data_IF_216297594775
#
_entry.id   IF_216297594775
#
_cell.length_a   1.000
_cell.length_b   1.000
_cell.length_c   1.000
_cell.angle_alpha   90.00
_cell.angle_beta   90.00
_cell.angle_gamma   90.00
#
_symmetry.space_group_name_H-M   'P 1'
#
loop_
_entity.id
_entity.type
_entity.pdbx_description
1 polymer ?
#
# COMPACT_ATOMS: atom_id res chain seq x y z
N UNK A 1 2.24 -7.53 -25.19
CA UNK A 1 2.00 -7.85 -23.93
C UNK A 1 1.52 -6.68 -23.27
N UNK A 2 0.12 -7.05 -22.25
CA UNK A 2 -0.42 -6.22 -21.67
C UNK A 2 0.65 -6.01 -20.62
N UNK A 3 0.95 -4.86 -20.26
CA UNK A 3 2.16 -4.45 -19.18
C UNK A 3 1.24 -4.70 -17.62
N UNK A 4 0.25 -4.97 -17.65
CA UNK A 4 -0.62 -5.12 -16.56
C UNK A 4 -0.54 -6.67 -16.12
N UNK A 5 -0.79 -7.46 -16.96
CA UNK A 5 -0.54 -9.17 -16.85
C UNK A 5 1.39 -8.88 -16.42
N UNK A 6 1.87 -8.54 -17.22
CA UNK A 6 3.05 -8.82 -16.50
C UNK A 6 3.59 -8.52 -15.54
N UNK A 7 3.22 -7.38 -14.70
CA UNK A 7 3.17 -6.99 -13.47
C UNK A 7 2.69 -8.25 -12.36
N UNK A 8 1.86 -8.44 -12.51
CA UNK A 8 0.67 -9.65 -12.19
C UNK A 8 1.51 -10.91 -12.16
N UNK A 9 2.10 -11.54 -13.11
CA UNK A 9 2.78 -12.88 -12.78
C UNK A 9 3.91 -12.62 -12.13
N UNK A 10 5.07 -11.53 -12.62
CA UNK A 10 5.79 -11.42 -11.80
C UNK A 10 5.23 -11.71 -10.19
N UNK A 11 4.46 -10.63 -10.10
CA UNK A 11 4.06 -10.34 -8.18
C UNK A 11 3.60 -11.65 -7.76
N UNK A 12 2.49 -12.82 -8.75
CA UNK A 12 2.07 -14.47 -8.53
C UNK A 12 3.48 -15.15 -8.22
N UNK A 13 4.53 -15.28 -9.04
CA UNK A 13 5.31 -15.72 -9.25
C UNK A 13 6.44 -15.79 -7.82
N UNK A 14 6.67 -14.26 -7.99
CA UNK A 14 7.36 -13.51 -6.48
C UNK A 14 6.68 -14.09 -5.17
N UNK A 15 5.37 -13.34 -5.14
CA UNK A 15 5.05 -14.05 -3.94
C UNK A 15 4.87 -15.24 -3.38
N UNK A 16 4.69 -16.53 -4.37
CA UNK A 16 4.39 -17.70 -3.76
C UNK A 16 5.91 -18.08 -3.16
N UNK A 17 7.04 -17.51 -3.44
CA UNK A 17 8.51 -17.76 -3.12
C UNK A 17 8.46 -17.51 -1.57
N UNK A 18 8.01 -15.82 -1.13
CA UNK A 18 8.97 -15.32 -0.28
C UNK A 18 7.39 -14.23 0.26
N UNK A 19 6.22 -14.32 -0.03
CA UNK A 19 4.96 -13.56 0.75
C UNK A 19 3.77 -14.59 0.34
N UNK A 20 3.60 -15.77 0.42
CA UNK A 20 2.34 -16.36 0.14
C UNK A 20 1.37 -16.22 0.99
N UNK A 21 1.43 -15.40 2.17
CA UNK A 21 0.10 -14.66 2.79
C UNK A 21 -0.78 -13.77 2.01
N UNK A 22 -0.59 -13.64 0.38
CA UNK A 22 -1.49 -12.65 -0.35
C UNK A 22 -2.10 -13.42 -0.87
N UNK A 23 -3.77 -12.99 -0.67
CA UNK A 23 -4.80 -13.62 -1.31
C UNK A 23 -5.61 -12.39 -2.46
N UNK A 24 -5.78 -13.02 -3.72
CA UNK A 24 -6.05 -12.10 -4.79
C UNK A 24 -7.65 -12.05 -4.59
N UNK A 25 -8.40 -10.29 -4.57
CA UNK A 25 -9.78 -10.27 -4.55
C UNK A 25 -10.30 -10.35 -6.25
N UNK A 26 -10.75 -11.57 -6.16
CA UNK A 26 -11.57 -11.81 -7.56
C UNK A 26 -12.59 -10.70 -7.92
N UNK A 27 -13.53 -9.62 -7.08
CA UNK A 27 -14.06 -8.73 -7.44
C UNK A 27 -13.86 -7.18 -7.68
N UNK A 28 -12.42 -7.04 -7.74
CA UNK A 28 -11.84 -5.90 -8.24
C UNK A 28 -12.12 -5.30 -9.28
N UNK A 29 -12.28 -4.28 -9.68
CA UNK A 29 -12.26 -4.04 -11.41
C UNK A 29 -11.79 -3.37 -11.99
N UNK A 30 -10.77 -2.69 -11.03
CA UNK A 30 -9.64 -1.88 -11.84
C UNK A 30 -8.53 -1.89 -11.90
N UNK A 31 -8.28 -3.70 -12.28
CA UNK A 31 -7.05 -4.28 -11.93
C UNK A 31 -7.03 -5.45 -11.15
N UNK A 32 -5.95 -5.23 -10.68
CA UNK A 32 -5.72 -6.59 -9.61
C UNK A 32 -5.71 -6.12 -8.34
N UNK A 33 -6.03 -6.87 -7.26
CA UNK A 33 -5.60 -6.63 -6.07
C UNK A 33 -5.40 -7.94 -4.87
N UNK A 34 -4.52 -7.96 -4.45
CA UNK A 34 -4.30 -9.03 -3.44
C UNK A 34 -4.80 -8.25 -1.39
N UNK A 35 -4.98 -9.07 -0.75
CA UNK A 35 -5.43 -8.78 0.50
C UNK A 35 -4.19 -9.73 1.07
N UNK A 36 -3.54 -9.05 2.01
CA UNK A 36 -2.68 -9.82 3.55
C UNK A 36 -3.25 -10.63 4.34
N UNK A 37 -3.46 -11.74 4.71
CA UNK A 37 -3.84 -12.14 5.95
C UNK A 37 -2.79 -12.11 7.32
N UNK A 38 -3.20 -11.06 8.17
CA UNK A 38 -2.84 -10.73 8.84
C UNK A 38 -3.28 -10.60 10.37
N UNK A 39 -2.30 -10.67 11.07
CA UNK A 39 -3.10 -10.45 12.86
C UNK A 39 -3.35 -9.50 13.33
N UNK A 40 -4.79 -8.94 12.68
CA UNK A 40 -5.30 -8.17 13.81
C UNK A 40 -4.82 -6.53 14.39
N UNK A 41 -3.61 -6.07 13.48
CA UNK A 41 -3.89 -4.26 14.33
C UNK A 41 -3.69 -3.69 12.75
N UNK A 42 -4.34 -4.07 11.72
CA UNK A 42 -4.42 -3.35 10.35
C UNK A 42 -4.10 -4.60 9.20
N UNK A 43 -4.74 -3.92 8.41
CA UNK A 43 -4.86 -4.90 7.21
C UNK A 43 -3.86 -4.03 6.31
N UNK A 44 -3.29 -5.01 5.27
CA UNK A 44 -2.93 -4.23 3.67
C UNK A 44 -3.60 -4.90 2.78
N UNK A 45 -3.45 -4.32 1.47
CA UNK A 45 -3.67 -4.60 0.43
C UNK A 45 -2.61 -3.82 -0.14
N UNK A 46 -2.12 -4.71 -1.62
CA UNK A 46 -1.67 -4.44 -2.57
C UNK A 46 -2.49 -4.64 -4.19
N UNK A 47 -1.91 -3.36 -4.97
CA UNK A 47 -2.92 -2.95 -5.93
C UNK A 47 -2.28 -2.97 -7.05
N UNK A 48 -2.38 -3.34 -8.91
CA UNK A 48 -1.62 -3.35 -9.74
C UNK A 48 -3.02 -2.58 -10.53
N UNK A 49 -3.10 -1.05 -10.86
CA UNK A 49 -4.31 -0.97 -10.88
C UNK A 49 -3.96 0.61 -12.56
N UNK A 50 -4.80 0.18 -13.23
CA UNK A 50 -4.46 1.37 -14.41
C UNK A 50 -6.11 2.16 -14.58
N UNK A 51 -6.22 3.24 -14.42
CA UNK A 51 -7.70 3.70 -14.58
C UNK A 51 -7.21 4.69 -15.67
N UNK A 52 -8.40 5.04 -16.68
CA UNK A 52 -8.88 5.59 -18.12
C UNK A 52 -8.12 6.67 -17.85
N UNK A 53 -6.69 6.53 -18.90
CA UNK A 53 -6.11 7.99 -19.38
C UNK A 53 -4.65 8.05 -17.92
N UNK A 54 -4.69 7.37 -17.59
CA UNK A 54 -3.57 7.21 -16.42
C UNK A 54 -3.04 5.90 -16.58
N UNK A 55 -0.85 6.21 -16.16
CA UNK A 55 -0.52 5.17 -16.15
C UNK A 55 -0.55 3.97 -15.12
N UNK A 56 0.02 3.14 -15.66
CA UNK A 56 -0.35 1.61 -15.01
C UNK A 56 0.37 1.85 -13.47
N UNK A 57 0.32 1.81 -12.51
CA UNK A 57 0.35 2.10 -10.99
C UNK A 57 0.40 0.60 -10.13
N UNK A 58 1.62 0.75 -9.77
CA UNK A 58 1.73 -0.03 -7.90
C UNK A 58 1.19 0.38 -6.82
N UNK A 59 0.36 0.42 -5.85
CA UNK A 59 -0.44 0.63 -4.89
C UNK A 59 0.20 -0.11 -3.70
N UNK A 60 0.85 0.16 -2.27
CA UNK A 60 0.20 -0.68 -1.18
C UNK A 60 -0.30 0.17 -0.38
N UNK A 61 -1.35 -0.17 0.33
CA UNK A 61 -2.34 0.49 1.16
C UNK A 61 -2.03 -0.14 2.72
N UNK A 62 -2.63 0.44 3.74
CA UNK A 62 -2.71 0.12 4.58
C UNK A 62 -3.89 0.44 5.48
N UNK A 63 -4.73 -0.20 5.82
CA UNK A 63 -5.95 0.23 6.66
C UNK A 63 -6.11 0.30 8.17
N UNK A 64 -5.62 1.50 8.97
CA UNK A 64 -5.65 1.79 10.03
C UNK A 64 -7.22 1.72 11.03
N UNK A 65 -7.12 1.14 12.29
CA UNK A 65 -8.27 1.47 12.69
C UNK A 65 -8.51 2.81 13.25
N UNK A 66 -9.61 3.47 13.60
CA UNK A 66 -10.05 4.71 13.88
C UNK A 66 -9.23 5.36 14.80
N UNK A 67 -9.00 4.40 16.07
CA UNK A 67 -7.62 5.14 16.89
C UNK A 67 -6.86 5.41 16.44
N UNK A 68 -6.24 5.15 15.39
CA UNK A 68 -4.71 6.20 15.06
C UNK A 68 -5.19 7.32 14.29
N UNK A 69 -6.67 7.91 14.40
CA UNK A 69 -7.12 8.73 14.31
C UNK A 69 -6.52 9.77 15.43
N UNK A 70 -6.49 9.69 16.68
CA UNK A 70 -6.27 10.36 17.81
C UNK A 70 -4.86 10.67 17.84
N UNK A 71 -3.93 10.06 17.05
CA UNK A 71 -2.42 10.21 16.77
C UNK A 71 -1.86 11.20 16.18
N UNK A 72 -0.68 11.65 16.25
CA UNK A 72 0.19 12.53 15.11
C UNK A 72 0.37 12.21 13.82
N UNK A 73 -0.57 11.05 13.34
CA UNK A 73 -0.15 10.04 12.17
C UNK A 73 -0.35 11.50 10.90
N UNK A 74 -1.30 12.53 11.01
CA UNK A 74 -1.25 13.61 10.07
C UNK A 74 -0.34 14.27 9.73
N UNK A 75 0.57 14.57 10.95
CA UNK A 75 1.78 15.34 10.69
C UNK A 75 2.81 14.92 10.74
N UNK A 76 2.41 14.06 11.43
CA UNK A 76 4.16 12.84 10.47
C UNK A 76 4.46 12.81 8.71
N UNK A 77 2.84 11.96 8.16
CA UNK A 77 2.40 12.04 6.57
C UNK A 77 2.53 12.98 5.83
N UNK A 78 2.54 14.58 6.39
CA UNK A 78 2.71 15.68 6.04
C UNK A 78 4.11 15.86 5.28
N UNK A 79 4.94 15.48 6.69
CA UNK A 79 6.71 15.88 6.46
C UNK A 79 7.89 14.71 6.14
N UNK A 80 6.85 13.29 5.69
CA UNK A 80 8.01 12.54 5.21
C UNK A 80 8.13 12.98 4.15
N UNK A 81 9.70 12.85 3.95
CA UNK A 81 10.25 12.33 2.23
C UNK A 81 10.56 11.24 1.64
N UNK A 82 9.33 11.06 0.97
CA UNK A 82 9.37 9.38 0.23
C UNK A 82 9.58 9.39 -1.41
N UNK A 83 10.06 8.46 -1.96
CA UNK A 83 10.39 8.01 -3.30
C UNK A 83 8.89 7.98 -4.17
N UNK A 84 8.36 8.01 -3.25
CA UNK A 84 6.61 7.47 -3.63
C UNK A 84 6.04 8.60 -3.66
N UNK A 85 4.67 8.42 -3.96
CA UNK A 85 3.23 9.01 -3.92
C UNK A 85 2.78 8.73 -2.68
N UNK A 86 2.68 9.67 -1.16
CA UNK A 86 2.44 9.16 -0.21
C UNK A 86 0.93 9.35 -0.39
N UNK A 87 -0.41 9.40 -0.11
CA UNK A 87 -1.45 9.51 -0.13
C UNK A 87 -2.19 9.17 1.55
N UNK A 88 -3.12 10.37 2.12
CA UNK A 88 -3.72 9.57 3.54
C UNK A 88 -5.54 9.86 3.21
N UNK A 89 -5.99 9.05 3.74
CA UNK A 89 -7.47 9.28 3.11
C UNK A 89 -8.25 9.40 5.07
N UNK A 90 -8.89 9.70 5.29
CA UNK A 90 -9.84 9.93 6.03
C UNK A 90 -11.13 9.30 5.73
N UNK A 91 -11.84 8.10 6.34
CA UNK A 91 -13.50 7.86 6.63
C UNK A 91 -13.94 7.85 8.09
N UNK A 92 -15.35 7.70 7.99
CA UNK A 92 -16.10 7.79 9.53
C UNK A 92 -15.12 6.86 10.53
N UNK A 93 -14.70 5.41 10.10
CA UNK A 93 -14.46 4.51 10.45
C UNK A 93 -12.58 4.35 10.73
N UNK A 94 -12.41 4.65 9.69
CA UNK A 94 -10.54 4.20 9.14
C UNK A 94 -10.20 5.51 8.76
N UNK A 95 -8.34 5.24 8.33
CA UNK A 95 -7.71 5.71 7.84
C UNK A 95 -6.97 4.86 7.22
N UNK A 96 -6.85 5.02 5.33
CA UNK A 96 -6.41 4.77 4.80
C UNK A 96 -4.56 5.13 3.96
N UNK A 97 -3.51 4.84 4.58
CA UNK A 97 -2.36 5.11 4.44
C UNK A 97 -1.74 4.33 2.76
N UNK A 98 -1.81 5.12 1.59
CA UNK A 98 -1.34 4.78 0.42
C UNK A 98 0.09 5.21 -0.23
N UNK A 99 0.46 4.00 -0.46
CA UNK A 99 2.15 4.65 -1.18
C UNK A 99 1.76 4.13 -2.57
N UNK A 100 2.24 4.74 -3.78
CA UNK A 100 1.86 4.77 -4.41
C UNK A 100 3.24 5.22 -5.84
N UNK A 101 3.24 4.38 -7.31
CA UNK A 101 4.50 4.34 -7.87
C UNK A 101 3.91 4.16 -9.45
N UNK A 102 3.85 5.17 -10.37
CA UNK A 102 3.88 4.50 -11.29
C UNK A 102 4.87 4.20 -12.17
N UNK A 103 4.71 2.70 -13.08
CA UNK A 103 6.01 1.66 -13.46
C UNK A 103 6.54 2.48 -14.33
N UNK A 104 6.44 3.70 -14.99
CA UNK A 104 7.23 4.10 -15.81
C UNK A 104 8.49 5.02 -14.72
N UNK A 105 8.29 4.58 -13.41
CA UNK A 105 9.25 5.08 -12.11
C UNK A 105 9.86 3.80 -11.83
N UNK A 106 8.96 2.93 -11.71
CA UNK A 106 9.31 1.67 -11.03
C UNK A 106 11.05 1.09 -11.21
N UNK A 107 11.47 0.86 -10.54
CA UNK A 107 13.41 0.52 -10.41
C UNK A 107 13.54 -0.50 -10.24
N UNK A 108 12.36 -1.56 -9.76
CA UNK A 108 12.54 -2.70 -8.67
C UNK A 108 11.07 -3.30 -9.01
N UNK A 109 10.96 -4.51 -9.12
CA UNK A 109 10.36 -5.58 -9.04
C UNK A 109 8.86 -5.15 -8.45
N UNK A 110 7.78 -5.54 -8.84
CA UNK A 110 5.93 -5.45 -7.83
C UNK A 110 6.44 -6.01 -6.33
N UNK A 111 7.05 -7.16 -5.95
CA UNK A 111 7.43 -7.43 -4.53
C UNK A 111 8.63 -6.66 -3.63
N UNK A 112 9.55 -6.12 -4.90
CA UNK A 112 10.59 -5.19 -4.08
C UNK A 112 9.90 -3.53 -3.88
N UNK A 113 8.94 -3.42 -5.12
CA UNK A 113 7.95 -1.96 -4.86
C UNK A 113 7.23 -2.30 -3.39
N UNK A 114 6.40 -3.53 -3.23
CA UNK A 114 5.62 -3.66 -1.77
C UNK A 114 6.30 -3.69 -0.21
N UNK A 115 7.51 -4.13 -0.83
CA UNK A 115 8.24 -4.53 0.74
C UNK A 115 8.62 -3.33 1.13
N UNK A 116 9.50 -2.40 -0.01
CA UNK A 116 10.08 -1.51 0.48
C UNK A 116 8.96 -0.12 1.04
N UNK A 117 7.70 0.21 0.10
CA UNK A 117 6.86 0.68 0.32
C UNK A 117 5.50 0.02 1.93
N UNK A 118 5.88 -1.26 1.81
CA UNK A 118 5.65 -1.56 3.60
C UNK A 118 6.45 -1.07 4.52
N UNK A 119 7.54 -1.05 4.36
CA UNK A 119 8.67 -0.35 5.34
C UNK A 119 8.35 0.76 5.93
N UNK A 120 8.56 1.89 4.72
CA UNK A 120 8.33 3.27 4.77
C UNK A 120 6.80 3.29 5.45
N UNK A 121 5.33 3.00 5.31
CA UNK A 121 4.18 3.23 5.67
C UNK A 121 4.46 2.42 7.18
N UNK A 122 5.05 1.57 7.47
CA UNK A 122 5.29 0.84 8.66
C UNK A 122 6.01 1.32 9.90
N UNK A 123 7.28 2.12 9.49
CA UNK A 123 8.19 3.18 10.08
C UNK A 123 6.87 4.61 10.33
N UNK A 124 6.08 5.25 9.53
CA UNK A 124 5.34 6.37 9.71
C UNK A 124 4.18 5.79 10.71
N UNK A 125 4.01 4.97 10.53
CA UNK A 125 2.70 4.53 11.53
C UNK A 125 3.55 4.43 13.20
N UNK A 126 4.57 3.99 12.66
CA UNK A 126 5.22 3.86 14.40
C UNK A 126 5.67 4.45 15.40
N UNK A 127 5.98 5.96 14.18
CA UNK A 127 6.52 7.13 14.25
C UNK A 127 5.15 7.38 15.06
N UNK A 128 4.48 8.03 14.43
CA UNK A 128 2.52 8.03 14.61
C UNK A 128 2.12 7.76 15.64
N UNK A 129 2.60 6.75 16.21
CA UNK A 129 2.09 6.21 17.84
C UNK A 129 2.29 7.03 18.65
N UNK A 130 2.63 8.11 18.97
CA UNK A 130 3.40 9.01 20.43
C UNK A 130 1.81 9.78 20.75
N UNK A 131 1.45 8.94 21.77
CA UNK A 131 -0.21 9.92 22.48
C UNK A 131 -0.04 10.96 22.48
N UNK A 132 -0.86 12.08 21.48
CA UNK A 132 -0.63 13.40 21.81
C UNK A 132 -0.75 13.51 23.26
N UNK A 133 0.42 14.13 23.90
CA UNK A 133 0.53 15.02 25.01
C UNK A 133 -0.58 15.58 24.86
N UNK A 134 -1.70 15.41 26.08
CA UNK A 134 -3.18 16.75 26.30
C UNK A 134 -2.36 17.95 26.50
#
# INVERSE_FOLDING_TARGET
MNLIHYYREQFIELKSQFEPNWEEDPLYKFGYRWNAITKNMYKEFFLITQMQDEPLCLMYVIELPEKYKKTNISEVVKNVSSSYELSMYYNSEKILLASCISIENLQQTSLGFLNQARGEIIDLVFSAIQLKDM
#
